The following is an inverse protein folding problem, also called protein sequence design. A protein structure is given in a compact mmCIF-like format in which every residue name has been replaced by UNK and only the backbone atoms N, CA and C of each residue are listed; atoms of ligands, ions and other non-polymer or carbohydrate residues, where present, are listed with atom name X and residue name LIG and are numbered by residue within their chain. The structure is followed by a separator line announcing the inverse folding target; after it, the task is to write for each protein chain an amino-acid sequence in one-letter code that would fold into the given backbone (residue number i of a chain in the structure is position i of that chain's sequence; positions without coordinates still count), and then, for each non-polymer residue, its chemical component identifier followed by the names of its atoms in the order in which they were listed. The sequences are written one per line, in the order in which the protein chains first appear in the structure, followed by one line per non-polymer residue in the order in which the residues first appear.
data_IF_111019071804
#
_entry.id   IF_111019071804
#
_cell.length_a   1.000
_cell.length_b   1.000
_cell.length_c   1.000
_cell.angle_alpha   90.00
_cell.angle_beta   90.00
_cell.angle_gamma   90.00
#
_symmetry.space_group_name_H-M   'P 1'
#
loop_
_entity.id
_entity.type
_entity.pdbx_description
1 polymer ?
#
# COMPACT_ATOMS: atom_id res chain seq x y z
N UNK A 1 2.61 -17.49 -18.33
CA UNK A 1 1.92 -16.60 -19.20
C UNK A 1 2.72 -16.04 -20.38
N UNK A 2 2.43 -15.51 -21.28
CA UNK A 2 2.94 -15.10 -22.37
C UNK A 2 2.98 -13.81 -22.15
N UNK A 3 4.53 -13.00 -22.69
CA UNK A 3 4.32 -11.34 -22.06
C UNK A 3 3.59 -10.82 -22.68
N UNK A 4 2.83 -11.01 -23.56
CA UNK A 4 1.65 -10.29 -23.97
C UNK A 4 0.25 -10.03 -23.30
N UNK A 5 0.18 -11.37 -22.49
CA UNK A 5 -0.70 -11.31 -21.15
C UNK A 5 -0.48 -10.67 -19.92
N UNK A 6 0.75 -10.48 -19.65
CA UNK A 6 1.26 -10.21 -18.57
C UNK A 6 1.35 -8.28 -18.82
N UNK A 7 1.67 -8.25 -20.30
CA UNK A 7 1.78 -6.77 -20.24
C UNK A 7 0.04 -6.45 -20.18
N UNK A 8 -0.73 -6.53 -20.88
CA UNK A 8 -2.20 -6.01 -20.94
C UNK A 8 -2.63 -6.17 -19.63
N UNK A 9 -2.45 -7.31 -18.93
CA UNK A 9 -3.41 -7.26 -17.07
C UNK A 9 -2.51 -6.42 -16.25
N UNK A 10 -0.92 -5.86 -16.39
CA UNK A 10 -0.16 -4.56 -16.00
C UNK A 10 -0.99 -3.57 -16.57
N UNK A 11 -1.40 -3.83 -17.83
CA UNK A 11 -1.97 -2.01 -18.27
C UNK A 11 -3.33 -1.70 -17.56
N UNK A 12 -4.07 -2.46 -17.28
CA UNK A 12 -5.23 -3.08 -16.96
C UNK A 12 -5.25 -2.42 -15.25
N UNK A 13 -4.23 -2.97 -14.46
CA UNK A 13 -4.33 -2.47 -12.78
C UNK A 13 -3.50 -1.42 -12.83
N UNK A 14 -2.82 -0.76 -13.98
CA UNK A 14 -2.24 0.47 -14.40
C UNK A 14 -3.40 1.71 -14.56
N UNK A 15 -4.55 1.14 -15.29
CA UNK A 15 -5.58 2.04 -16.06
C UNK A 15 -6.34 2.23 -14.34
N UNK A 16 -6.55 1.12 -13.61
CA UNK A 16 -7.35 1.16 -12.19
C UNK A 16 -6.92 2.43 -11.04
N UNK A 17 -4.93 2.00 -11.02
CA UNK A 17 -5.00 3.09 -10.27
C UNK A 17 -4.86 4.13 -10.53
N UNK A 18 -4.70 4.89 -12.12
CA UNK A 18 -4.76 6.26 -11.92
C UNK A 18 -6.60 6.40 -12.48
N UNK A 19 -7.77 5.51 -12.47
CA UNK A 19 -8.75 5.96 -12.22
C UNK A 19 -8.92 6.37 -10.87
N UNK A 20 -8.65 5.32 -9.65
CA UNK A 20 -8.69 5.16 -8.11
C UNK A 20 -7.48 6.89 -8.09
N UNK A 21 -6.79 7.04 -8.61
CA UNK A 21 -5.95 8.20 -8.47
C UNK A 21 -7.04 9.91 -8.84
N UNK A 22 -7.51 9.77 -9.53
CA UNK A 22 -8.09 11.13 -9.93
C UNK A 22 -9.69 10.98 -9.55
N UNK A 23 -10.24 10.02 -8.87
CA UNK A 23 -11.71 9.64 -8.21
C UNK A 23 -11.55 9.73 -7.24
N UNK A 24 -12.49 10.42 -5.57
CA UNK A 24 -12.47 10.02 -4.44
C UNK A 24 -12.34 9.32 -3.90
N UNK A 25 -12.37 7.92 -4.41
CA UNK A 25 -12.55 6.58 -3.82
C UNK A 25 -10.76 5.78 -3.30
N UNK A 26 -10.03 6.49 -4.23
CA UNK A 26 -8.04 6.11 -4.22
C UNK A 26 -7.64 6.59 -2.67
N UNK A 27 -8.70 7.59 -2.31
CA UNK A 27 -8.24 8.38 -0.96
C UNK A 27 -9.23 8.98 -0.25
N UNK A 28 -9.52 8.30 1.05
CA UNK A 28 -10.85 8.63 1.52
C UNK A 28 -10.18 9.14 3.16
N UNK A 29 -10.79 10.75 3.31
CA UNK A 29 -9.96 11.32 4.41
C UNK A 29 -10.76 10.81 5.93
N UNK A 30 -9.82 10.14 6.61
CA UNK A 30 -9.99 9.73 7.72
C UNK A 30 -9.21 10.77 8.50
N UNK A 31 -10.00 11.80 8.86
CA UNK A 31 -8.99 13.11 10.14
C UNK A 31 -8.08 13.53 9.57
N UNK A 32 -6.82 13.41 10.18
CA UNK A 32 -5.46 14.34 9.45
C UNK A 32 -5.01 13.46 8.37
N UNK A 33 -5.58 11.85 8.20
CA UNK A 33 -4.43 10.84 7.62
C UNK A 33 -5.27 10.89 6.38
N UNK A 34 -5.37 10.04 5.32
CA UNK A 34 -6.00 9.72 4.31
C UNK A 34 -5.88 7.97 4.32
N UNK A 35 -6.95 7.08 4.47
CA UNK A 35 -7.47 5.89 4.49
C UNK A 35 -6.94 5.98 2.42
N UNK A 36 -6.19 4.52 2.03
CA UNK A 36 -6.09 4.80 0.81
C UNK A 36 -6.90 3.24 0.34
N UNK A 37 -7.34 3.32 -0.82
CA UNK A 37 -8.02 1.66 -1.55
C UNK A 37 -7.19 1.62 -2.66
N UNK A 38 -6.07 2.37 -2.44
CA UNK A 38 -5.24 2.43 -3.98
C UNK A 38 -3.90 1.04 -3.66
N UNK A 39 -3.94 0.74 -2.12
CA UNK A 39 -3.30 -0.47 -1.85
C UNK A 39 -3.50 -2.00 -2.55
N UNK A 40 -5.41 -1.71 -2.48
CA UNK A 40 -6.12 -3.13 -3.22
C UNK A 40 -5.56 -3.86 -4.88
N UNK A 41 -5.68 -2.96 -5.40
CA UNK A 41 -5.00 -3.54 -6.72
C UNK A 41 -3.35 -3.89 -6.55
N UNK A 42 -2.99 -3.35 -6.20
CA UNK A 42 -1.50 -3.42 -6.10
C UNK A 42 -1.18 -4.77 -5.47
N UNK A 43 -1.36 -5.11 -4.46
CA UNK A 43 -2.07 -6.63 -3.82
C UNK A 43 -2.36 -7.28 -4.90
N UNK A 44 -3.44 -7.65 -5.47
CA UNK A 44 -3.82 -8.22 -5.69
C UNK A 44 -2.86 -8.14 -7.20
N UNK A 45 -2.51 -7.52 -7.84
CA UNK A 45 -1.55 -7.71 -8.87
C UNK A 45 -0.05 -8.33 -8.60
N UNK A 46 -0.09 -8.09 -7.34
CA UNK A 46 1.14 -9.17 -6.75
C UNK A 46 1.13 -10.46 -6.78
N UNK A 47 -0.16 -10.95 -6.55
CA UNK A 47 -0.39 -12.09 -6.34
C UNK A 47 -0.81 -13.00 -7.73
N UNK A 48 -0.94 -12.11 -8.73
CA UNK A 48 -1.58 -12.89 -10.23
C UNK A 48 -0.18 -12.18 -11.19
N UNK A 49 0.49 -11.29 -10.74
CA UNK A 49 1.42 -11.19 -12.03
C UNK A 49 3.19 -11.24 -11.15
N UNK A 50 2.61 -11.77 -10.04
CA UNK A 50 4.08 -11.92 -9.61
C UNK A 50 4.54 -10.49 -8.75
N UNK A 51 6.06 -10.57 -8.23
CA UNK A 51 6.43 -9.46 -7.44
C UNK A 51 6.67 -8.58 -8.06
N UNK A 52 7.22 -9.09 -9.52
CA UNK A 52 8.22 -7.96 -10.07
C UNK A 52 7.86 -7.25 -11.04
N UNK A 53 6.28 -7.25 -11.47
CA UNK A 53 5.26 -6.59 -11.77
C UNK A 53 4.71 -5.87 -10.63
N UNK A 54 4.05 -6.48 -9.40
CA UNK A 54 3.99 -6.11 -8.16
C UNK A 54 4.69 -4.59 -7.70
N UNK A 55 5.68 -4.70 -8.28
CA UNK A 55 6.67 -4.05 -7.21
C UNK A 55 6.51 -2.63 -8.68
N UNK A 56 7.12 -3.05 -9.69
CA UNK A 56 6.53 -2.16 -10.38
C UNK A 56 5.21 -1.19 -10.33
N UNK A 57 3.72 -1.72 -9.64
CA UNK A 57 2.57 -0.94 -9.85
C UNK A 57 2.98 -0.53 -8.40
N UNK A 58 3.35 -1.26 -7.42
CA UNK A 58 3.56 -0.31 -5.92
C UNK A 58 5.01 0.69 -6.37
N UNK A 59 5.67 0.53 -7.30
CA UNK A 59 6.09 2.05 -7.43
C UNK A 59 5.57 3.32 -8.38
N UNK A 60 4.77 2.64 -9.02
CA UNK A 60 3.86 3.50 -9.71
C UNK A 60 2.73 4.37 -8.99
N UNK A 61 2.01 3.48 -7.68
CA UNK A 61 1.76 3.97 -7.10
C UNK A 61 2.10 4.99 -5.50
N UNK A 62 3.28 4.82 -5.18
CA UNK A 62 4.27 5.27 -4.89
C UNK A 62 3.93 7.21 -5.62
N UNK A 63 4.61 7.05 -6.58
CA UNK A 63 5.00 8.09 -7.64
C UNK A 63 3.60 8.93 -7.65
N UNK A 64 2.25 8.48 -7.42
CA UNK A 64 1.18 8.76 -7.84
C UNK A 64 0.96 9.28 -6.78
N UNK A 65 1.18 8.76 -5.33
CA UNK A 65 1.09 9.09 -3.78
C UNK A 65 1.89 10.42 -3.58
N UNK A 66 2.93 10.41 -4.25
CA UNK A 66 3.83 11.88 -4.11
C UNK A 66 3.04 13.15 -5.00
N UNK A 67 2.81 12.68 -5.91
CA UNK A 67 1.78 13.91 -6.97
C UNK A 67 1.08 14.11 -6.28
N UNK A 68 0.11 13.30 -5.90
CA UNK A 68 -1.17 13.85 -5.13
C UNK A 68 -0.96 14.55 -3.99
N UNK A 69 0.22 14.29 -3.49
CA UNK A 69 0.21 14.95 -1.96
C UNK A 69 1.16 16.48 -2.17
N UNK A 70 1.48 16.59 -3.72
CA UNK A 70 2.30 17.88 -3.90
C UNK A 70 1.10 18.76 -4.20
N UNK A 71 -0.02 18.06 -5.53
CA UNK A 71 -1.34 19.29 -5.47
C UNK A 71 -2.19 19.25 -5.10
N UNK A 72 -2.68 18.23 -4.23
CA UNK A 72 -3.80 17.76 -3.30
C UNK A 72 -3.07 18.23 -1.87
N UNK A 73 -2.76 19.50 -1.00
CA UNK A 73 -1.92 19.44 -0.21
C UNK A 73 -3.00 19.19 1.26
N UNK A 74 -2.38 18.29 2.09
CA UNK A 74 -2.75 18.30 3.27
C UNK A 74 -1.94 18.92 4.75
N UNK A 75 -2.59 18.72 5.54
CA UNK A 75 -1.13 18.80 6.69
C UNK A 75 0.24 17.95 6.89
N UNK A 76 -0.01 16.63 6.25
CA UNK A 76 0.63 15.65 6.26
C UNK A 76 1.58 15.28 4.81
N UNK A 77 1.28 16.33 3.98
CA UNK A 77 1.61 16.51 2.49
C UNK A 77 3.42 15.90 2.52
N UNK A 78 3.83 16.79 3.52
CA UNK A 78 5.20 17.27 3.33
C UNK A 78 5.56 15.59 3.69
N UNK A 79 5.56 14.33 4.15
CA UNK A 79 6.08 13.48 4.53
C UNK A 79 6.05 12.74 3.28
N UNK A 80 5.07 12.78 2.31
CA UNK A 80 4.92 12.00 0.89
C UNK A 80 5.18 12.80 -0.18
N UNK A 81 5.83 14.03 -0.62
CA UNK A 81 6.23 14.95 -1.51
C UNK A 81 7.83 16.12 -0.61
N UNK A 82 8.58 15.40 -1.46
CA UNK A 82 9.83 16.42 -1.57
C UNK A 82 9.80 18.22 -1.75
N UNK A 83 8.50 17.90 -2.75
CA UNK A 83 8.36 19.66 -2.63
C UNK A 83 7.39 20.51 -1.93
N UNK A 84 6.92 19.82 -0.70
CA UNK A 84 6.01 20.78 0.11
C UNK A 84 7.00 20.73 1.13
N UNK A 85 7.20 22.38 1.72
CA UNK A 85 7.87 22.79 3.05
C UNK A 85 7.30 21.77 4.61
N UNK A 86 8.89 21.64 4.80
CA UNK A 86 8.63 20.74 6.35
C UNK A 86 7.91 21.86 6.76
N UNK A 87 6.79 21.73 8.15
CA UNK A 87 6.46 22.97 9.08
C UNK A 87 7.77 23.39 9.69
N UNK A 88 8.28 24.64 9.30
CA UNK A 88 8.87 25.42 10.23
C UNK A 88 10.23 25.75 9.77
N UNK A 89 9.88 25.52 8.41
CA UNK A 89 11.23 25.32 7.56
C UNK A 89 10.79 25.70 5.10
N UNK A 90 11.86 26.44 4.79
CA UNK A 90 11.01 26.75 3.53
C UNK A 90 11.87 25.54 2.44
N UNK A 91 12.39 24.73 2.78
CA UNK A 91 12.33 23.82 2.27
C UNK A 91 11.72 22.35 2.04
N UNK A 92 11.11 21.28 1.39
CA UNK A 92 10.96 20.04 1.42
C UNK A 92 11.55 19.06 1.78
N UNK A 93 11.69 17.87 2.07
CA UNK A 93 12.83 16.57 2.05
C UNK A 93 12.99 15.71 1.66
N UNK A 94 13.88 15.02 1.40
CA UNK A 94 14.02 13.89 -0.13
C UNK A 94 13.40 12.94 0.94
N UNK A 95 13.85 12.64 2.35
CA UNK A 95 13.03 11.64 3.02
C UNK A 95 11.85 11.06 3.04
N UNK A 96 11.11 11.81 2.48
CA UNK A 96 9.34 11.86 2.17
C UNK A 96 9.65 11.05 0.84
N UNK A 97 10.45 10.72 0.19
CA UNK A 97 10.56 9.73 -0.88
C UNK A 97 11.20 8.59 -0.72
N UNK A 98 11.50 7.94 0.39
CA UNK A 98 11.49 6.60 0.63
C UNK A 98 10.18 6.04 1.96
N UNK A 99 9.41 7.45 2.02
CA UNK A 99 8.08 6.91 2.71
C UNK A 99 7.08 6.66 1.49
N UNK A 100 7.21 7.92 0.53
CA UNK A 100 6.09 7.90 -0.91
C UNK A 100 6.53 6.05 -1.61
N UNK A 101 8.45 5.49 -1.69
CA UNK A 101 8.33 4.53 -2.22
C UNK A 101 8.25 3.18 -1.77
N UNK A 102 9.15 3.06 -0.65
CA UNK A 102 9.16 1.95 -0.10
C UNK A 102 8.37 1.06 0.67
N UNK A 103 7.25 1.67 1.08
CA UNK A 103 5.87 0.66 1.27
C UNK A 103 5.27 0.43 0.06
N UNK A 104 5.08 1.49 -0.74
CA UNK A 104 4.64 0.94 -1.67
C UNK A 104 4.88 0.15 -3.30
N UNK A 105 6.35 -0.10 -2.68
CA UNK A 105 7.35 -1.45 -3.26
C UNK A 105 7.10 -2.40 -2.87
N UNK A 106 6.79 -2.86 -1.76
CA UNK A 106 6.35 -3.69 -0.66
C UNK A 106 5.63 -4.45 -0.64
N UNK A 107 4.46 -3.46 -0.53
CA UNK A 107 2.77 -3.95 -0.98
C UNK A 107 3.07 -4.71 -2.11
N UNK A 108 3.55 -4.49 -3.66
CA UNK A 108 4.09 -5.22 -4.22
C UNK A 108 4.62 -7.17 -4.38
N UNK A 109 5.43 -6.56 -3.31
CA UNK A 109 5.93 -8.10 -3.32
C UNK A 109 5.43 -8.48 -2.27
N UNK A 110 5.46 -8.22 -1.00
CA UNK A 110 5.30 -9.11 0.35
C UNK A 110 3.81 -9.90 0.01
N UNK A 111 2.99 -9.45 -0.41
CA UNK A 111 1.32 -10.36 -0.51
C UNK A 111 1.82 -11.69 -1.57
N UNK A 112 2.84 -11.66 -2.40
CA UNK A 112 2.97 -12.45 -2.81
C UNK A 112 3.88 -14.06 -2.29
N UNK A 113 4.71 -13.36 -1.64
CA UNK A 113 5.34 -14.31 -0.98
C UNK A 113 4.37 -15.14 0.42
N UNK A 114 3.98 -14.43 1.00
CA UNK A 114 3.14 -14.48 1.89
C UNK A 114 1.99 -15.44 1.39
N UNK A 115 1.46 -15.15 0.18
CA UNK A 115 0.57 -16.85 -0.28
C UNK A 115 0.80 -17.32 -0.79
N UNK A 116 2.64 -17.07 -1.59
CA UNK A 116 2.93 -18.69 -2.00
C UNK A 116 3.26 -19.87 -0.33
N UNK A 117 4.13 -18.82 0.65
CA UNK A 117 4.19 -19.52 1.97
C UNK A 117 3.10 -20.30 2.30
N UNK A 118 2.06 -19.46 2.78
CA UNK A 118 0.64 -19.88 3.36
C UNK A 118 -0.07 -21.04 2.63
N UNK A 119 0.13 -20.82 0.95
CA UNK A 119 -0.77 -22.44 0.07
C UNK A 119 0.31 -23.36 0.51
N UNK A 120 1.79 -23.16 0.26
CA UNK A 120 2.57 -24.80 0.80
C UNK A 120 2.09 -25.38 2.07
N UNK A 121 2.34 -24.22 3.25
CA UNK A 121 1.93 -25.02 4.53
C UNK A 121 0.65 -25.26 4.90
N UNK A 122 -0.20 -24.80 4.14
CA UNK A 122 -1.96 -24.81 4.09
C UNK A 122 -2.15 -26.13 2.65
N UNK A 123 -1.03 -27.45 2.58
CA UNK A 123 -1.44 -27.94 1.33
C UNK A 123 -2.55 -27.88 0.73
N UNK A 124 -2.63 -27.04 -0.16
CA UNK A 124 -3.18 -26.26 -0.74
C UNK A 124 -5.13 -26.13 -0.63
N UNK A 125 -5.57 -26.47 0.82
CA UNK A 125 -6.83 -26.70 0.77
C UNK A 125 -7.53 -25.09 1.40
N UNK A 126 -6.77 -24.57 1.54
CA UNK A 126 -7.24 -23.15 2.02
C UNK A 126 -6.90 -22.18 0.68
N UNK A 127 -6.72 -22.06 -0.23
CA UNK A 127 -6.91 -20.90 -0.86
C UNK A 127 -7.24 -19.54 -0.83
N UNK A 128 -8.78 -19.29 -0.33
CA UNK A 128 -9.69 -18.73 0.20
C UNK A 128 -8.65 -17.78 1.41
N UNK A 129 -8.40 -18.49 2.06
CA UNK A 129 -8.05 -18.03 3.48
C UNK A 129 -6.15 -17.70 3.63
N UNK A 130 -5.47 -18.20 2.29
CA UNK A 130 -4.45 -17.78 2.14
C UNK A 130 -4.23 -16.41 1.33
N UNK A 131 -5.64 -16.39 0.72
CA UNK A 131 -5.59 -15.03 -0.29
C UNK A 131 -5.90 -14.13 0.67
N UNK A 132 -6.81 -14.14 1.71
CA UNK A 132 -7.25 -12.95 2.51
C UNK A 132 -6.18 -12.73 3.42
N UNK A 133 -5.20 -13.87 4.16
CA UNK A 133 -3.93 -13.55 4.65
C UNK A 133 -2.97 -12.23 3.97
N UNK A 134 -2.86 -13.44 2.92
CA UNK A 134 -1.85 -12.08 1.92
C UNK A 134 -2.45 -10.62 1.85
N UNK A 135 -3.44 -10.80 1.61
CA UNK A 135 -3.88 -9.26 1.45
C UNK A 135 -4.39 -8.36 2.58
N UNK A 136 -4.70 -9.03 3.69
CA UNK A 136 -4.17 -8.35 5.23
C UNK A 136 -2.63 -8.19 5.41
N UNK A 137 -1.58 -8.84 5.03
CA UNK A 137 -0.23 -8.53 5.11
C UNK A 137 0.07 -7.86 4.51
N UNK A 138 -0.48 -7.43 3.29
CA UNK A 138 0.04 -6.16 2.05
C UNK A 138 -0.53 -5.06 2.43
N UNK A 139 -1.78 -4.64 3.49
CA UNK A 139 -2.59 -3.38 3.84
C UNK A 139 -1.22 -3.15 5.12
N UNK A 140 -1.33 -3.75 6.43
CA UNK A 140 -0.27 -3.77 6.94
C UNK A 140 1.17 -3.50 6.93
N UNK A 141 1.33 -3.93 6.01
CA UNK A 141 3.05 -3.78 5.66
C UNK A 141 3.52 -2.17 5.05
N UNK A 142 2.04 -1.69 4.46
CA UNK A 142 1.70 -0.53 3.90
C UNK A 142 1.60 0.50 5.60
N UNK A 143 0.39 0.26 6.48
CA UNK A 143 0.25 1.42 7.52
C UNK A 143 1.54 1.34 8.34
N UNK A 144 1.85 -0.30 8.43
CA UNK A 144 3.41 -0.42 9.84
C UNK A 144 4.39 0.41 9.17
N UNK A 145 4.90 0.31 8.24
CA UNK A 145 6.03 0.92 7.37
C UNK A 145 5.87 2.06 7.24
N UNK A 146 4.88 2.81 6.55
CA UNK A 146 4.62 4.53 6.40
C UNK A 146 4.72 4.71 7.75
N UNK A 147 3.91 4.35 9.25
CA UNK A 147 3.49 4.96 10.20
C UNK A 147 4.53 5.18 11.25
N UNK A 148 5.94 4.19 10.90
CA UNK A 148 6.85 4.28 11.54
C UNK A 148 8.11 5.02 11.01
N UNK A 149 8.34 5.06 9.45
CA UNK A 149 9.11 5.68 9.02
C UNK A 149 8.96 7.21 9.40
N UNK A 150 7.33 7.30 9.23
CA UNK A 150 7.03 8.70 9.98
C UNK A 150 7.95 9.06 10.87
N UNK A 151 8.16 8.35 12.20
CA UNK A 151 8.37 8.12 13.74
C UNK A 151 9.88 8.74 13.63
N UNK A 152 10.79 8.03 12.45
CA UNK A 152 11.77 8.03 12.65
C UNK A 152 12.54 9.24 12.25
N UNK A 153 11.61 9.24 10.72
CA UNK A 153 12.60 10.24 10.03
C UNK A 153 11.67 12.00 10.11
N UNK A 154 10.39 12.28 10.72
CA UNK A 154 9.53 13.03 10.58
C UNK A 154 8.87 13.44 12.26
N UNK A 155 9.38 12.49 13.15
CA UNK A 155 8.99 12.44 14.23
C UNK A 155 8.18 13.78 15.42
N UNK A 156 9.14 15.10 15.12
CA UNK A 156 8.97 16.17 15.25
C UNK A 156 8.14 16.83 14.53
N UNK A 157 8.11 16.64 13.37
CA UNK A 157 7.32 17.42 12.72
C UNK A 157 5.44 17.10 12.52
N UNK A 158 5.80 15.77 12.59
CA UNK A 158 4.01 14.76 13.01
C UNK A 158 3.89 15.48 14.12
N UNK A 159 4.26 15.33 15.24
CA UNK A 159 4.04 15.88 17.23
C UNK A 159 3.49 17.13 16.42
N UNK A 160 4.65 18.30 16.07
CA UNK A 160 3.34 19.77 15.92
C UNK A 160 1.90 19.19 15.14
N UNK A 161 2.01 18.79 13.66
CA UNK A 161 0.92 18.43 13.01
C UNK A 161 -0.22 17.80 14.02
N UNK A 162 -0.25 16.91 14.30
CA UNK A 162 -1.49 16.54 15.76
C UNK A 162 -1.70 17.43 17.46
N UNK A 163 -0.53 18.18 17.18
CA UNK A 163 -0.32 18.88 18.40
C UNK A 163 -0.80 18.07 19.70
N UNK A 164 0.74 17.04 19.77
CA UNK A 164 1.04 16.26 20.96
C UNK A 164 2.59 16.39 21.01
N UNK A 165 3.07 16.09 22.44
CA UNK A 165 4.20 16.07 22.99
C UNK A 165 5.25 14.76 22.36
N UNK A 166 6.05 15.17 21.96
CA UNK A 166 7.05 13.92 21.04
C UNK A 166 6.84 12.54 21.71
N UNK A 167 6.95 12.62 23.56
CA UNK A 167 6.71 11.18 24.08
C UNK A 167 5.79 10.59 23.92
N UNK A 168 4.56 10.93 23.41
CA UNK A 168 2.91 10.32 23.09
C UNK A 168 2.98 10.00 21.67
N UNK A 169 4.21 10.34 20.92
CA UNK A 169 4.07 10.54 19.50
C UNK A 169 4.04 9.10 18.99
N UNK A 170 4.95 7.72 19.30
CA UNK A 170 4.86 6.76 19.38
C UNK A 170 3.37 6.02 19.86
N UNK A 171 2.64 5.93 21.14
CA UNK A 171 1.21 6.29 20.90
C UNK A 171 -0.39 6.61 19.76
N UNK A 172 0.37 7.99 20.00
CA UNK A 172 -0.64 8.25 18.57
C UNK A 172 -0.61 7.25 16.91
N UNK A 173 1.01 6.62 16.83
CA UNK A 173 1.10 6.07 15.81
C UNK A 173 0.52 4.86 16.03
N UNK A 174 0.88 3.97 17.35
CA UNK A 174 0.00 2.83 16.99
C UNK A 174 -1.25 2.95 17.18
N UNK A 175 -2.29 4.09 17.77
CA UNK A 175 -3.35 4.02 17.71
C UNK A 175 -4.26 4.13 16.31
N UNK A 176 -3.61 5.35 15.28
CA UNK A 176 -3.31 4.89 13.80
C UNK A 176 -3.35 3.73 13.09
N UNK A 177 -2.13 3.05 13.80
CA UNK A 177 -2.04 1.75 13.22
C UNK A 177 -3.51 0.57 13.51
N UNK A 178 -3.70 0.58 14.71
CA UNK A 178 -5.00 -0.33 14.96
C UNK A 178 -6.27 0.20 15.02
N UNK A 179 -6.65 1.68 14.95
CA UNK A 179 -7.66 2.00 14.39
C UNK A 179 -8.17 2.20 13.29
N UNK A 180 -7.31 2.72 12.20
CA UNK A 180 -7.07 2.27 10.63
C UNK A 180 -6.70 1.25 10.02
N UNK A 181 -5.56 0.91 10.07
CA UNK A 181 -5.05 -0.19 9.00
C UNK A 181 -5.24 -1.20 9.36
N UNK A 182 -5.72 -1.99 10.57
CA UNK A 182 -6.52 -3.16 11.04
C UNK A 182 -8.04 -3.60 10.46
N UNK A 183 -9.21 -2.12 10.42
CA UNK A 183 -10.13 -2.18 9.39
C UNK A 183 -9.53 -2.28 7.69
N UNK A 184 -8.99 -1.64 7.38
CA UNK A 184 -8.28 -1.21 6.21
C UNK A 184 -7.71 -2.50 5.81
N UNK A 185 -6.94 -3.47 6.58
CA UNK A 185 -6.80 -4.71 6.39
C UNK A 185 -7.41 -5.64 6.15
N UNK A 186 -8.59 -5.69 6.73
CA UNK A 186 -9.81 -6.36 6.79
C UNK A 186 -10.28 -6.27 5.35
N UNK A 187 -10.88 -5.49 4.89
CA UNK A 187 -11.27 -4.88 3.62
C UNK A 187 -10.15 -5.38 2.53
N UNK A 188 -9.06 -5.15 2.64
CA UNK A 188 -8.01 -5.24 1.65
C UNK A 188 -7.93 -6.97 1.68
N UNK A 189 -7.86 -7.78 2.43
CA UNK A 189 -7.83 -8.96 2.54
C UNK A 189 -9.37 -9.56 1.92
N UNK A 190 -10.48 -9.23 2.41
CA UNK A 190 -11.69 -9.56 1.75
C UNK A 190 -12.03 -9.52 0.31
N UNK A 191 -11.48 -8.53 -0.26
CA UNK A 191 -11.18 -8.02 -1.47
C UNK A 191 -9.91 -8.65 -2.55
N UNK A 192 -9.04 -9.07 -1.86
CA UNK A 192 -8.17 -9.96 -2.26
C UNK A 192 -8.52 -11.24 -2.47
N UNK A 193 -9.03 -11.81 -1.73
CA UNK A 193 -9.84 -13.40 -1.36
C UNK A 193 -11.10 -13.61 -2.65
N UNK A 194 -11.97 -12.36 -3.03
CA UNK A 194 -12.96 -11.98 -3.61
C UNK A 194 -12.21 -12.54 -4.54
N UNK A 195 -11.29 -11.09 -5.77
CA UNK A 195 -10.94 -11.01 -6.64
C UNK A 195 -10.05 -12.28 -6.85
N UNK A 196 -9.01 -12.18 -6.50
CA UNK A 196 -7.83 -13.62 -6.42
C UNK A 196 -8.51 -14.92 -6.93
N UNK A 197 -9.08 -15.06 -5.82
CA UNK A 197 -9.89 -16.91 -6.33
C UNK A 197 -10.49 -16.97 -7.57
N UNK A 198 -11.44 -15.34 -8.01
CA UNK A 198 -11.56 -15.29 -9.73
C UNK A 198 -10.32 -15.31 -11.10
N UNK A 199 -9.60 -14.34 -10.43
CA UNK A 199 -8.65 -14.26 -11.74
C UNK A 199 -7.61 -15.62 -11.94
N UNK A 200 -7.46 -16.02 -10.56
CA UNK A 200 -6.21 -17.25 -10.17
C UNK A 200 -7.04 -18.52 -11.01
N UNK A 201 -8.30 -18.27 -10.75
CA UNK A 201 -9.29 -19.99 -11.74
C UNK A 201 -9.02 -19.96 -12.87
N UNK A 202 -8.99 -18.54 -13.72
CA UNK A 202 -9.13 -18.08 -15.45
C UNK A 202 -7.31 -17.78 -15.56
N UNK A 203 -6.78 -17.55 -14.87
CA UNK A 203 -5.46 -17.55 -15.29
C UNK A 203 -4.59 -18.49 -14.70
N UNK A 204 -4.62 -19.57 -14.95
CA UNK A 204 -3.33 -20.26 -13.79
C UNK A 204 -1.97 -20.25 -14.03
N UNK A 205 -1.80 -19.71 -13.31
CA UNK A 205 0.03 -19.64 -13.32
C UNK A 205 0.26 -20.57 -12.61
N UNK A 206 1.45 -21.02 -13.70
CA UNK A 206 2.57 -22.34 -14.09
C UNK A 206 3.54 -22.27 -12.24
N UNK A 207 3.66 -20.71 -12.09
CA UNK A 207 5.07 -20.68 -10.91
C UNK A 207 4.11 -20.87 -9.53
N UNK A 208 2.79 -21.05 -9.67
CA UNK A 208 1.62 -21.38 -7.78
C UNK A 208 1.34 -22.52 -7.96
N UNK A 209 1.56 -23.43 -8.96
CA UNK A 209 1.04 -24.81 -8.84
C UNK A 209 2.31 -26.06 -8.59
N UNK A 210 3.60 -25.47 -8.75
CA UNK A 210 4.71 -26.74 -8.14
C UNK A 210 4.98 -26.20 -6.46
#
# INVERSE_FOLDING_TARGET
MTNTKNFTLTAMFLAILILLAVTPLGFIPIGPINATTMHIPVIIASIVLGPRLGAFLGGTFGLISMIRSTVIQTPLSFVFSPFIPVIGTEHGSWKALLIAFIPRILIGVVPYFVYKGLRKLMKQKADSVSLFLAGLSGSLTNTILVMNMIYFLFQQDYAKVIGTNLNAVYSAILAVIFTSGIPEGIVAGLATAAVCNVLLRYFKHPSLTN
#
